data_IF_357676542347
#
_entry.id   IF_357676542347
#
_cell.length_a   1.000
_cell.length_b   1.000
_cell.length_c   1.000
_cell.angle_alpha   90.00
_cell.angle_beta   90.00
_cell.angle_gamma   90.00
#
_symmetry.space_group_name_H-M   'P 1'
#
loop_
_entity.id
_entity.type
_entity.pdbx_description
1 polymer ?
#
# COMPACT_ATOMS: atom_id res chain seq x y z
N UNK A 1 12.21 9.72 -9.47
CA UNK A 1 11.58 8.43 -9.57
C UNK A 1 10.89 7.62 -8.56
N UNK A 2 10.13 7.35 -9.45
CA UNK A 2 8.19 6.39 -8.86
C UNK A 2 8.39 4.98 -8.38
N UNK A 3 7.96 4.87 -7.66
CA UNK A 3 7.86 3.10 -6.98
C UNK A 3 6.48 3.02 -6.72
N UNK A 4 5.79 2.04 -7.82
CA UNK A 4 4.58 1.50 -7.99
C UNK A 4 4.38 0.09 -7.56
N UNK A 5 3.64 -0.37 -6.37
CA UNK A 5 3.48 -1.55 -6.14
C UNK A 5 1.43 -2.39 -6.07
N UNK A 6 1.62 -3.05 -6.08
CA UNK A 6 0.26 -3.39 -5.93
C UNK A 6 -0.03 -5.17 -5.27
N UNK A 7 -1.03 -5.12 -4.30
CA UNK A 7 -0.76 -6.37 -3.50
C UNK A 7 -1.80 -7.10 -3.48
N UNK A 8 -2.30 -8.12 -4.53
CA UNK A 8 -3.73 -9.10 -4.50
C UNK A 8 -3.32 -9.67 -3.38
N UNK A 9 -4.78 -10.51 -2.94
CA UNK A 9 -4.77 -11.48 -2.35
C UNK A 9 -6.36 -12.23 -2.40
N UNK A 10 -5.90 -13.86 -2.06
CA UNK A 10 -7.00 -14.56 -2.17
C UNK A 10 -7.94 -14.44 -1.35
N UNK A 11 -9.21 -14.96 -1.14
CA UNK A 11 -10.45 -14.90 -0.27
C UNK A 11 -9.80 -16.22 1.37
N UNK A 12 -8.36 -16.42 1.22
CA UNK A 12 -7.34 -17.24 2.35
C UNK A 12 -6.12 -15.80 2.40
N UNK A 13 -6.39 -15.18 2.01
CA UNK A 13 -5.36 -13.52 2.47
C UNK A 13 -4.25 -14.07 2.10
N UNK A 14 -3.94 -15.41 0.95
CA UNK A 14 -3.04 -15.22 0.59
C UNK A 14 -2.36 -14.61 -1.01
N UNK A 15 -0.88 -14.04 -1.21
CA UNK A 15 -0.56 -12.74 -2.20
C UNK A 15 -0.81 -14.13 -3.63
N UNK A 16 -1.19 -13.49 -4.53
CA UNK A 16 -2.01 -13.85 -5.71
C UNK A 16 -0.45 -14.03 -6.05
N UNK A 17 -0.05 -14.44 -7.34
CA UNK A 17 1.43 -14.80 -8.18
C UNK A 17 1.43 -13.13 -8.90
N UNK A 18 0.32 -13.01 -9.36
CA UNK A 18 0.23 -11.56 -10.23
C UNK A 18 0.57 -10.08 -9.81
N UNK A 19 0.93 -9.86 -7.88
CA UNK A 19 1.30 -8.96 -7.44
C UNK A 19 2.17 -8.61 -7.83
N UNK A 20 2.52 -7.36 -8.30
CA UNK A 20 4.06 -6.70 -8.80
C UNK A 20 3.65 -4.85 -8.82
N UNK A 21 4.73 -4.98 -9.34
CA UNK A 21 4.94 -3.36 -9.45
C UNK A 21 6.42 -3.03 -10.53
N UNK A 22 6.09 -1.79 -10.36
CA UNK A 22 7.54 -0.85 -10.82
C UNK A 22 8.12 0.15 -10.26
N UNK A 23 9.64 0.37 -10.94
CA UNK A 23 9.99 1.44 -10.64
C UNK A 23 10.55 2.39 -11.51
N UNK A 24 10.43 3.35 -11.78
CA UNK A 24 10.62 4.81 -12.75
C UNK A 24 12.02 5.57 -12.19
N UNK A 25 12.93 5.30 -12.72
CA UNK A 25 14.05 5.88 -12.46
C UNK A 25 14.21 7.31 -13.26
N UNK A 26 14.99 8.26 -12.57
CA UNK A 26 15.04 9.66 -12.68
C UNK A 26 15.26 9.59 -14.31
N UNK A 27 15.96 9.02 -15.02
CA UNK A 27 16.16 8.95 -16.52
C UNK A 27 15.12 8.34 -17.69
N UNK A 28 13.99 8.27 -16.50
CA UNK A 28 12.76 7.48 -17.76
C UNK A 28 12.91 6.05 -17.34
N UNK A 29 14.07 5.15 -17.35
CA UNK A 29 14.28 3.72 -17.71
C UNK A 29 12.90 3.14 -16.29
N UNK A 30 12.41 2.21 -16.97
CA UNK A 30 11.55 1.22 -15.81
C UNK A 30 12.09 0.04 -15.74
N UNK A 31 11.86 -0.54 -14.02
CA UNK A 31 12.18 -1.58 -14.23
C UNK A 31 11.14 -2.59 -13.26
N UNK A 32 10.97 -3.38 -13.68
CA UNK A 32 9.58 -4.34 -13.40
C UNK A 32 10.18 -4.82 -11.87
N UNK A 33 8.96 -4.72 -10.53
CA UNK A 33 9.04 -5.72 -9.89
C UNK A 33 8.11 -6.68 -9.94
N UNK A 34 8.70 -8.11 -9.63
CA UNK A 34 8.11 -9.28 -9.72
C UNK A 34 7.64 -9.55 -8.34
N UNK A 35 6.60 -10.21 -8.08
CA UNK A 35 5.98 -11.59 -6.88
C UNK A 35 7.28 -12.14 -6.21
N UNK A 36 7.82 -11.78 -4.99
CA UNK A 36 9.32 -12.31 -4.70
C UNK A 36 10.24 -11.54 -4.35
N UNK A 37 9.87 -10.03 -5.46
CA UNK A 37 11.33 -9.08 -5.42
C UNK A 37 11.20 -8.26 -4.27
N UNK A 38 9.51 -7.89 -3.75
CA UNK A 38 9.65 -7.27 -3.05
C UNK A 38 8.68 -7.61 -1.52
N UNK A 39 8.91 -7.25 -0.28
CA UNK A 39 7.87 -7.36 0.95
C UNK A 39 7.19 -5.72 1.21
N UNK A 40 6.13 -6.57 1.80
CA UNK A 40 5.34 -5.36 2.42
C UNK A 40 4.73 -6.07 3.37
N UNK A 41 5.08 -5.49 4.78
CA UNK A 41 4.84 -6.03 6.04
C UNK A 41 4.23 -4.39 6.98
N UNK A 42 2.87 -4.90 7.61
CA UNK A 42 2.36 -3.75 8.01
C UNK A 42 3.11 -3.63 9.47
N UNK A 43 2.99 -2.19 9.91
CA UNK A 43 3.87 -1.85 11.32
C UNK A 43 2.54 -1.07 12.33
N UNK A 44 1.96 -0.76 11.42
CA UNK A 44 0.32 0.18 12.68
C UNK A 44 -1.07 0.11 11.97
N UNK A 45 -1.71 -0.71 13.22
CA UNK A 45 -3.39 -0.58 12.18
C UNK A 45 -3.78 0.49 13.01
N UNK A 46 -5.25 1.08 12.52
CA UNK A 46 -6.43 1.48 13.33
C UNK A 46 -7.49 1.26 12.60
N UNK A 47 -8.20 1.20 13.83
CA UNK A 47 -9.58 0.76 13.96
C UNK A 47 -10.73 1.90 13.21
N UNK A 48 -11.96 1.66 12.16
CA UNK A 48 -12.51 2.70 11.72
C UNK A 48 -13.35 2.87 12.67
N UNK A 49 -13.83 3.62 13.39
CA UNK A 49 -14.89 3.77 14.89
C UNK A 49 -16.19 3.57 13.71
N UNK A 50 -16.60 3.44 12.72
CA UNK A 50 -17.61 3.51 11.82
C UNK A 50 -17.92 1.67 11.79
N UNK A 51 -17.32 1.16 10.82
CA UNK A 51 -17.36 -0.35 10.93
C UNK A 51 -16.65 -1.34 11.52
N UNK A 52 -15.41 -0.72 12.40
CA UNK A 52 -15.04 -1.76 12.91
C UNK A 52 -13.94 -2.48 12.55
N UNK A 53 -13.51 -1.97 11.07
CA UNK A 53 -12.27 -2.22 10.62
C UNK A 53 -10.89 -2.05 10.70
N UNK A 54 -10.21 -3.05 11.17
CA UNK A 54 -9.02 -2.56 11.17
C UNK A 54 -7.89 -2.11 9.30
N UNK A 55 -7.74 -1.38 9.16
CA UNK A 55 -6.74 -1.03 8.56
C UNK A 55 -4.85 -0.47 8.67
N UNK A 56 -4.52 -1.14 7.92
CA UNK A 56 -3.11 -0.85 7.77
C UNK A 56 -2.42 0.20 7.32
N UNK A 57 -2.31 1.44 8.35
CA UNK A 57 -1.66 2.45 8.30
C UNK A 57 -0.42 3.13 7.50
N UNK A 58 0.04 1.90 7.55
CA UNK A 58 1.72 2.13 8.32
C UNK A 58 2.38 0.82 7.59
N UNK A 59 3.35 1.11 6.80
CA UNK A 59 3.94 -0.47 6.33
C UNK A 59 5.32 0.15 6.20
N UNK A 60 5.97 -0.99 6.09
CA UNK A 60 7.45 -1.29 5.98
C UNK A 60 7.55 -1.50 4.19
N UNK A 61 7.89 -1.35 3.67
CA UNK A 61 8.53 -1.63 1.88
C UNK A 61 9.99 -2.08 1.76
N UNK A 62 10.07 -3.15 1.19
CA UNK A 62 11.36 -3.77 1.18
C UNK A 62 11.26 -4.30 -0.40
N UNK A 63 12.19 -3.62 -1.23
CA UNK A 63 12.75 -4.03 -2.76
C UNK A 63 14.28 -4.33 -2.48
N UNK A 64 14.67 -5.42 -2.25
CA UNK A 64 16.50 -5.54 -1.72
C UNK A 64 16.71 -5.14 -3.11
N UNK A 65 16.53 -5.81 -4.50
CA UNK A 65 17.49 -5.64 -5.70
C UNK A 65 17.61 -3.87 -5.96
N UNK A 66 16.95 -3.12 -5.59
CA UNK A 66 16.69 -1.65 -6.08
C UNK A 66 17.49 -0.96 -4.51
N UNK A 67 18.00 -1.31 -3.26
CA UNK A 67 17.93 -0.74 -2.26
C UNK A 67 16.80 0.06 -1.86
N UNK A 68 15.88 0.08 -1.59
CA UNK A 68 15.07 0.46 -1.37
C UNK A 68 14.35 -0.41 0.49
N UNK A 69 14.21 0.24 1.23
CA UNK A 69 14.07 -0.15 2.55
C UNK A 69 13.01 1.36 3.40
N UNK A 70 12.19 1.28 3.03
CA UNK A 70 11.32 2.45 3.27
C UNK A 70 10.11 2.45 4.58
N UNK A 71 9.48 3.04 4.93
CA UNK A 71 8.48 3.16 5.89
C UNK A 71 7.46 4.37 5.25
N UNK A 72 5.98 3.76 5.26
CA UNK A 72 5.31 4.74 4.65
C UNK A 72 4.41 4.79 6.32
N UNK A 73 4.01 6.35 5.98
CA UNK A 73 3.11 6.52 7.43
C UNK A 73 2.07 7.50 6.98
N UNK A 74 0.61 7.29 7.43
CA UNK A 74 -0.19 7.92 7.28
C UNK A 74 -0.33 9.20 7.68
N UNK A 75 -0.23 10.73 6.80
CA UNK A 75 -0.49 11.85 7.49
C UNK A 75 -2.06 11.77 7.98
N UNK A 76 -3.15 11.65 7.59
CA UNK A 76 -3.93 11.29 8.58
C UNK A 76 -4.62 9.91 8.68
N UNK A 77 -5.11 9.53 9.93
CA UNK A 77 -5.32 7.87 10.45
C UNK A 77 -6.74 8.01 9.74
N UNK A 78 -7.63 8.57 10.17
CA UNK A 78 -8.90 8.25 8.91
C UNK A 78 -9.20 8.96 7.69
N UNK A 79 -8.72 8.19 7.00
CA UNK A 79 -9.22 8.43 5.32
C UNK A 79 -9.81 6.98 4.74
N UNK A 80 -10.96 6.52 5.22
CA UNK A 80 -11.58 5.67 5.30
C UNK A 80 -12.90 6.03 4.20
N UNK A 81 -13.52 5.95 3.13
CA UNK A 81 -14.24 6.16 2.31
C UNK A 81 -15.63 5.17 2.43
N UNK A 82 -16.74 5.62 3.39
CA UNK A 82 -18.10 4.93 2.99
C UNK A 82 -18.98 5.19 1.96
N UNK A 83 -18.57 4.31 0.37
CA UNK A 83 -19.61 4.50 -0.53
C UNK A 83 -21.25 4.19 -0.10
N UNK A 84 -22.10 5.54 -0.58
CA UNK A 84 -23.21 5.25 -0.22
C UNK A 84 -24.10 4.84 -1.12
N UNK A 85 -23.39 4.46 -2.44
CA UNK A 85 -23.88 3.89 -3.89
C UNK A 85 -24.28 2.69 -3.65
N UNK A 86 -25.59 2.52 -4.16
CA UNK A 86 -25.65 1.01 -4.23
C UNK A 86 -25.19 -0.34 -5.25
N UNK A 87 -24.24 0.99 -6.20
CA UNK A 87 -23.20 -0.32 -7.26
C UNK A 87 -21.53 0.27 -6.23
N UNK A 88 -21.42 0.59 -5.73
CA UNK A 88 -20.23 0.70 -4.63
C UNK A 88 -20.50 0.13 -3.44
N UNK A 89 -20.34 -1.03 -2.62
CA UNK A 89 -20.52 -1.36 -1.52
C UNK A 89 -19.79 -1.72 -0.18
N UNK A 90 -18.24 -1.50 -1.23
CA UNK A 90 -17.49 -1.97 -0.33
C UNK A 90 -16.74 -0.80 0.19
N UNK A 91 -16.59 -0.87 1.96
CA UNK A 91 -15.38 1.19 1.77
C UNK A 91 -14.10 0.44 2.01
N UNK A 92 -13.28 1.66 1.72
CA UNK A 92 -11.91 1.59 1.42
C UNK A 92 -11.49 2.46 2.05
N UNK A 93 -9.80 2.02 2.52
CA UNK A 93 -9.02 3.23 3.12
C UNK A 93 -8.08 3.79 1.91
N UNK A 94 -8.04 4.60 1.41
CA UNK A 94 -6.87 5.65 1.04
C UNK A 94 -6.15 6.89 1.62
N UNK A 95 -4.99 7.01 0.80
CA UNK A 95 -4.87 8.28 1.53
C UNK A 95 -3.23 8.50 1.60
N UNK A 96 -2.80 10.00 1.48
CA UNK A 96 -1.55 9.92 1.43
C UNK A 96 -0.81 9.73 2.89
N UNK A 97 0.78 9.55 2.49
CA UNK A 97 1.58 8.65 3.70
C UNK A 97 2.79 10.27 3.41
N UNK A 98 3.67 9.72 4.38
CA UNK A 98 4.90 10.32 4.61
C UNK A 98 5.80 8.92 4.42
N UNK A 99 6.76 9.26 3.22
CA UNK A 99 7.92 7.79 3.15
C UNK A 99 9.35 8.37 3.82
N UNK A 100 9.48 7.69 4.68
CA UNK A 100 10.97 7.67 5.29
C UNK A 100 12.16 6.64 5.50
N UNK A 101 13.23 6.39 5.27
CA UNK A 101 13.76 5.06 5.16
C UNK A 101 15.07 5.45 4.36
N UNK A 102 15.28 4.74 3.56
CA UNK A 102 16.72 4.86 2.55
C UNK A 102 16.31 6.03 1.68
N UNK A 103 14.96 6.26 1.18
CA UNK A 103 14.08 7.48 0.00
C UNK A 103 13.31 7.96 1.39
N UNK A 104 13.26 9.27 0.78
CA UNK A 104 12.38 10.51 1.92
C UNK A 104 11.59 11.01 0.36
N UNK A 105 10.12 10.74 1.04
CA UNK A 105 9.22 11.50 -0.19
C UNK A 105 7.73 11.40 0.14
N UNK A 106 6.91 11.03 -0.56
CA UNK A 106 5.28 10.84 -0.28
C UNK A 106 4.60 9.86 -0.86
N UNK A 107 3.81 9.52 -0.41
CA UNK A 107 3.61 7.73 -1.19
C UNK A 107 1.87 8.32 -1.08
N UNK A 108 0.93 7.52 -1.93
CA UNK A 108 -0.76 6.93 -1.77
C UNK A 108 -0.89 5.59 -1.54
N UNK A 109 -1.61 5.81 -0.68
CA UNK A 109 -1.82 4.04 -0.36
C UNK A 109 -3.42 4.14 -0.60
N UNK A 110 -3.90 2.88 -0.92
CA UNK A 110 -5.49 2.14 -1.22
C UNK A 110 -5.40 0.83 -0.45
N UNK A 111 -6.51 0.70 0.22
CA UNK A 111 -6.55 -0.77 0.80
C UNK A 111 -8.01 -1.07 0.44
N UNK A 112 -8.31 -1.89 0.23
CA UNK A 112 -9.82 -2.24 -0.63
C UNK A 112 -9.52 -4.02 0.32
N UNK A 113 -10.87 -4.56 0.46
CA UNK A 113 -11.34 -5.39 0.95
C UNK A 113 -11.17 -5.77 2.52
N UNK A 114 -10.40 -5.03 2.71
CA UNK A 114 -10.38 -5.28 4.56
C UNK A 114 -11.58 -5.50 5.40
N UNK A 115 -11.73 -6.38 6.46
CA UNK A 115 -13.26 -7.04 6.94
C UNK A 115 -12.80 -6.67 8.85
#
# INVERSE_FOLDING_TARGET
TELMIYQLRDKNRDILPTASGSFVKQDGTTIKVTHGEYKLTPLKWWVDPKTQVKYPISWQVEVPKLNINIQTKATVKQQVLHPSSILQKTNYWEGKCNVTGSHIGKAYVELVGYK
#
